data_IF_422655271741
#
_entry.id   IF_422655271741
#
_cell.length_a   1.000
_cell.length_b   1.000
_cell.length_c   1.000
_cell.angle_alpha   90.00
_cell.angle_beta   90.00
_cell.angle_gamma   90.00
#
_symmetry.space_group_name_H-M   'P 1'
#
loop_
_entity.id
_entity.type
_entity.pdbx_description
1 polymer ?
#
# COMPACT_ATOMS: atom_id res chain seq x y z
N UNK A 1 -7.16 -7.13 -3.21
CA UNK A 1 -7.00 -5.42 -2.28
C UNK A 1 -7.66 -6.14 -0.73
N UNK A 2 -8.78 -6.32 -0.45
CA UNK A 2 -9.37 -6.06 1.19
C UNK A 2 -8.42 -7.61 1.40
N UNK A 3 -8.22 -8.49 1.02
CA UNK A 3 -7.80 -9.99 1.63
C UNK A 3 -6.74 -9.72 1.93
N UNK A 4 -5.69 -9.18 0.91
CA UNK A 4 -3.96 -8.75 1.16
C UNK A 4 -4.25 -7.98 2.62
N UNK A 5 -4.85 -6.93 2.15
CA UNK A 5 -4.75 -5.99 3.76
C UNK A 5 -5.15 -6.06 4.70
N UNK A 6 -6.20 -7.28 4.83
CA UNK A 6 -6.50 -8.21 6.14
C UNK A 6 -5.42 -8.69 6.27
N UNK A 7 -4.77 -9.67 5.88
CA UNK A 7 -3.41 -10.38 5.94
C UNK A 7 -2.80 -9.21 6.64
N UNK A 8 -2.22 -8.41 6.22
CA UNK A 8 -0.84 -7.85 6.09
C UNK A 8 -1.62 -6.95 7.76
N UNK A 9 -2.69 -6.72 8.25
CA UNK A 9 -2.91 -6.25 9.32
C UNK A 9 -3.10 -7.16 10.68
N UNK A 10 -3.24 -8.35 9.92
CA UNK A 10 -3.01 -9.39 11.22
C UNK A 10 -1.86 -9.93 11.71
N UNK A 11 -0.89 -9.69 10.70
CA UNK A 11 0.80 -10.25 10.54
C UNK A 11 1.30 -8.97 11.25
N UNK A 12 0.77 -7.95 10.97
CA UNK A 12 1.47 -6.77 11.51
C UNK A 12 0.87 -5.80 12.71
N UNK A 13 -0.02 -5.75 12.61
CA UNK A 13 -1.30 -4.91 13.76
C UNK A 13 -1.32 -3.68 12.38
N UNK A 14 -0.83 -3.54 11.48
CA UNK A 14 -1.21 -2.25 10.66
C UNK A 14 -1.52 -2.76 8.60
N UNK A 15 -2.30 -1.56 7.92
CA UNK A 15 -1.85 -1.92 6.91
C UNK A 15 -2.13 -0.87 6.23
N UNK A 16 -1.88 -0.33 5.09
CA UNK A 16 -2.20 1.18 4.59
C UNK A 16 -2.00 0.68 3.20
N UNK A 17 -3.24 1.11 2.12
CA UNK A 17 -3.29 0.57 1.04
C UNK A 17 -3.14 1.95 0.32
N UNK A 18 -2.07 2.11 -0.75
CA UNK A 18 -2.25 3.25 -1.79
C UNK A 18 -1.81 2.48 -2.93
N UNK A 19 -2.19 3.88 -3.87
CA UNK A 19 -2.33 3.72 -5.46
C UNK A 19 -1.65 4.98 -5.87
N UNK A 20 -1.09 4.99 -7.16
CA UNK A 20 -0.96 6.76 -7.48
C UNK A 20 -1.85 7.00 -8.52
N UNK A 21 -2.22 8.15 -8.19
CA UNK A 21 -3.33 9.09 -8.83
C UNK A 21 -3.11 10.01 -9.26
N UNK A 22 -3.05 10.21 -10.81
CA UNK A 22 -2.39 11.55 -11.64
C UNK A 22 -1.85 10.89 -12.76
N UNK A 23 -1.00 12.19 -13.46
CA UNK A 23 -0.78 11.51 -14.76
C UNK A 23 0.68 10.55 -14.71
N UNK A 24 1.81 10.85 -13.57
CA UNK A 24 2.82 10.25 -13.59
C UNK A 24 2.68 8.93 -12.85
N UNK A 25 2.92 8.04 -13.34
CA UNK A 25 2.69 6.43 -13.26
C UNK A 25 4.27 5.94 -13.52
N UNK A 26 5.16 5.32 -12.97
CA UNK A 26 6.37 5.15 -13.15
C UNK A 26 6.29 3.52 -13.67
N UNK A 27 4.97 2.36 -13.50
CA UNK A 27 4.61 1.52 -14.42
C UNK A 27 3.09 1.77 -15.01
N UNK A 28 2.86 1.75 -15.98
CA UNK A 28 1.70 1.78 -17.05
C UNK A 28 0.81 1.03 -16.77
N UNK A 29 0.83 0.00 -15.40
CA UNK A 29 -0.06 -1.17 -15.10
C UNK A 29 -0.69 -0.52 -13.56
N UNK A 30 -1.73 -0.34 -13.35
CA UNK A 30 -2.61 -0.19 -12.55
C UNK A 30 -2.21 -1.37 -11.33
N UNK A 31 -1.35 -0.86 -10.62
CA UNK A 31 -1.29 -1.58 -9.02
C UNK A 31 -1.11 -1.03 -7.70
N UNK A 32 -1.50 -1.57 -6.38
CA UNK A 32 -1.80 -0.93 -5.75
C UNK A 32 -0.22 -1.24 -4.74
N UNK A 33 0.04 -0.22 -3.96
CA UNK A 33 0.97 -1.17 -2.83
C UNK A 33 -0.19 -1.17 -1.49
N UNK A 34 0.25 -2.30 -0.76
CA UNK A 34 -0.10 -2.37 0.83
C UNK A 34 1.05 -2.62 1.54
N UNK A 35 1.12 -2.12 2.71
CA UNK A 35 2.12 -1.89 3.66
C UNK A 35 1.81 -1.50 4.93
N UNK A 36 2.78 -1.72 6.21
CA UNK A 36 3.26 -1.57 7.29
C UNK A 36 4.10 -1.34 7.79
N UNK A 37 4.15 -0.62 8.76
CA UNK A 37 5.07 -0.11 9.61
C UNK A 37 5.16 1.51 9.93
N UNK A 38 6.60 2.30 10.50
CA UNK A 38 5.97 3.58 10.57
C UNK A 38 6.31 4.26 9.19
N UNK A 39 5.95 5.34 9.26
CA UNK A 39 6.38 6.72 8.40
C UNK A 39 7.52 7.51 8.59
N UNK A 40 8.40 6.63 7.39
CA UNK A 40 9.65 7.67 7.53
C UNK A 40 9.52 8.82 7.86
N UNK A 41 10.07 9.84 8.79
CA UNK A 41 9.91 11.51 8.45
C UNK A 41 11.49 11.54 7.57
N UNK A 42 11.27 12.78 6.96
CA UNK A 42 12.08 13.52 6.80
C UNK A 42 12.95 14.34 7.47
#
# INVERSE_FOLDING_TARGET
IKVVAAKVHAETGAARVLTNVGEYQDSKHLHFHVNSGDQLQK
#
